data_IF_426680540265
#
_entry.id   IF_426680540265
#
_cell.length_a   1.000
_cell.length_b   1.000
_cell.length_c   1.000
_cell.angle_alpha   90.00
_cell.angle_beta   90.00
_cell.angle_gamma   90.00
#
_symmetry.space_group_name_H-M   'P 1'
#
loop_
_entity.id
_entity.type
_entity.pdbx_description
1 polymer ?
#
# COMPACT_ATOMS: atom_id res chain seq x y z
N UNK A 1 19.59 12.82 -64.20
CA UNK A 1 18.83 13.53 -62.92
C UNK A 1 18.57 12.66 -62.38
N UNK A 2 17.61 11.76 -62.37
CA UNK A 2 17.19 10.99 -61.28
C UNK A 2 17.90 10.06 -60.90
N UNK A 3 18.82 9.42 -61.12
CA UNK A 3 19.49 8.51 -60.59
C UNK A 3 20.78 8.95 -59.91
N UNK A 4 21.12 10.32 -60.09
CA UNK A 4 21.83 11.31 -58.85
C UNK A 4 21.28 11.28 -57.79
N UNK A 5 19.82 12.06 -57.67
CA UNK A 5 19.08 11.79 -56.66
C UNK A 5 18.90 11.14 -55.61
N UNK A 6 18.82 9.81 -56.14
CA UNK A 6 19.15 8.40 -55.26
C UNK A 6 20.28 8.63 -54.68
N UNK A 7 21.42 8.35 -55.48
CA UNK A 7 22.65 8.56 -54.61
C UNK A 7 23.07 9.09 -53.42
N UNK A 8 22.91 10.60 -53.33
CA UNK A 8 22.56 11.42 -52.37
C UNK A 8 21.73 11.12 -51.20
N UNK A 9 20.73 10.51 -51.41
CA UNK A 9 19.68 10.21 -50.48
C UNK A 9 20.45 8.38 -49.36
N UNK A 10 21.35 8.14 -50.03
CA UNK A 10 21.92 6.69 -49.71
C UNK A 10 23.17 7.45 -48.76
N UNK A 11 23.48 8.57 -49.13
CA UNK A 11 24.38 9.11 -48.06
C UNK A 11 23.79 9.70 -46.74
N UNK A 12 22.87 9.88 -46.76
CA UNK A 12 22.34 10.33 -45.54
C UNK A 12 21.99 9.23 -44.15
N UNK A 13 21.63 7.76 -44.84
CA UNK A 13 21.57 6.96 -43.53
C UNK A 13 22.99 6.71 -43.14
N UNK A 14 22.80 6.92 -41.59
CA UNK A 14 23.46 6.74 -40.30
C UNK A 14 24.75 7.82 -40.10
N UNK A 15 24.17 9.03 -40.12
CA UNK A 15 25.05 10.01 -38.76
C UNK A 15 24.49 9.85 -37.65
N UNK A 16 24.85 8.56 -37.12
CA UNK A 16 24.71 8.72 -35.43
C UNK A 16 25.07 10.14 -34.85
N UNK A 17 24.12 10.81 -34.69
CA UNK A 17 24.54 11.88 -34.13
C UNK A 17 25.23 11.76 -32.55
N UNK A 18 26.49 12.42 -32.77
CA UNK A 18 26.74 12.64 -30.85
C UNK A 18 25.39 12.24 -29.51
N UNK A 19 25.94 11.43 -28.93
CA UNK A 19 25.03 11.78 -27.65
C UNK A 19 24.60 13.20 -26.65
N UNK A 20 23.81 13.74 -26.53
CA UNK A 20 23.75 15.02 -25.78
C UNK A 20 24.49 14.30 -24.53
N UNK A 21 25.84 15.51 -23.95
CA UNK A 21 26.17 15.48 -22.86
C UNK A 21 25.56 16.65 -21.90
N UNK A 22 26.11 16.25 -20.53
CA UNK A 22 25.47 17.05 -19.73
C UNK A 22 26.51 17.24 -18.68
N UNK A 23 26.81 18.24 -18.00
CA UNK A 23 27.19 18.15 -16.55
C UNK A 23 26.42 17.69 -15.80
N UNK A 24 26.41 16.89 -14.28
CA UNK A 24 25.99 16.32 -13.33
C UNK A 24 25.94 17.06 -12.05
N UNK A 25 26.72 18.32 -12.07
CA UNK A 25 26.93 19.08 -11.06
C UNK A 25 25.15 20.11 -11.35
N UNK A 26 25.16 20.17 -12.67
CA UNK A 26 23.73 21.20 -13.04
C UNK A 26 22.47 20.55 -13.63
N UNK A 27 22.61 19.22 -13.22
CA UNK A 27 21.20 18.23 -13.01
C UNK A 27 20.68 18.35 -12.26
N UNK A 28 19.60 19.50 -11.81
CA UNK A 28 18.29 18.97 -10.41
C UNK A 28 18.02 18.07 -10.24
N UNK A 29 17.30 16.91 -11.10
CA UNK A 29 16.37 16.29 -10.72
C UNK A 29 17.19 14.54 -11.70
N UNK A 30 16.60 13.87 -11.77
CA UNK A 30 16.64 12.65 -11.29
C UNK A 30 15.45 12.09 -11.63
N UNK A 31 15.19 11.56 -12.65
CA UNK A 31 13.80 10.19 -12.68
C UNK A 31 13.90 9.19 -13.02
N UNK A 32 13.84 8.05 -12.75
CA UNK A 32 13.82 6.46 -13.02
C UNK A 32 12.79 6.16 -13.56
N UNK A 33 12.52 5.22 -14.08
CA UNK A 33 10.98 4.62 -14.50
C UNK A 33 11.43 3.25 -14.48
N UNK A 34 10.21 2.29 -14.43
CA UNK A 34 10.31 1.10 -14.35
C UNK A 34 10.44 0.30 -15.64
N UNK A 35 10.69 -0.65 -15.75
CA UNK A 35 10.71 -1.05 -17.31
C UNK A 35 11.61 0.31 -18.42
N UNK A 36 12.25 1.19 -18.49
CA UNK A 36 12.96 2.02 -18.97
C UNK A 36 14.63 1.86 -19.51
N UNK A 37 15.09 1.69 -20.27
CA UNK A 37 16.22 1.95 -20.95
C UNK A 37 17.23 2.93 -20.53
N UNK A 38 18.50 2.85 -19.89
CA UNK A 38 19.49 4.02 -20.10
C UNK A 38 19.88 4.09 -21.43
N UNK A 39 20.18 5.25 -22.02
CA UNK A 39 20.80 5.85 -23.05
C UNK A 39 22.44 4.99 -22.94
N UNK A 40 23.06 5.12 -23.70
CA UNK A 40 24.71 4.96 -23.71
C UNK A 40 25.19 5.11 -25.21
N UNK A 41 26.59 5.05 -25.16
CA UNK A 41 27.44 5.59 -26.17
C UNK A 41 28.80 4.37 -26.10
N UNK A 42 28.15 3.37 -26.61
CA UNK A 42 29.18 2.28 -27.04
C UNK A 42 29.05 0.66 -25.62
N UNK A 43 28.22 1.35 -24.62
CA UNK A 43 27.83 0.27 -24.03
C UNK A 43 26.71 -0.63 -23.76
N UNK A 44 26.10 -1.50 -23.44
CA UNK A 44 24.40 -2.09 -23.01
C UNK A 44 24.34 -1.02 -22.51
N UNK A 45 22.92 -1.15 -23.14
CA UNK A 45 21.60 -0.27 -22.17
C UNK A 45 21.20 -1.12 -20.78
N UNK A 46 21.27 -0.57 -19.97
CA UNK A 46 20.81 -0.88 -18.33
C UNK A 46 19.48 -0.68 -18.09
N UNK A 47 18.62 -1.43 -17.39
CA UNK A 47 17.52 -0.76 -16.86
C UNK A 47 17.70 0.40 -15.76
N UNK A 48 16.91 0.93 -15.48
CA UNK A 48 17.24 2.37 -15.05
C UNK A 48 16.99 2.03 -13.53
N UNK A 49 15.75 1.39 -13.13
CA UNK A 49 15.70 0.84 -11.71
C UNK A 49 16.22 -0.38 -11.72
N UNK A 50 17.15 -0.77 -10.36
CA UNK A 50 17.49 -2.02 -10.09
C UNK A 50 16.86 -2.19 -8.68
N UNK A 51 16.54 -2.97 -8.35
CA UNK A 51 16.53 -3.71 -6.76
C UNK A 51 17.39 -4.65 -6.83
N UNK A 52 18.50 -4.44 -5.63
CA UNK A 52 19.55 -5.28 -5.31
C UNK A 52 19.26 -5.96 -4.15
N UNK A 53 17.91 -5.44 -3.38
CA UNK A 53 17.98 -6.49 -2.37
C UNK A 53 17.26 -5.51 -1.03
N UNK A 54 17.43 -6.01 0.25
CA UNK A 54 16.73 -5.42 1.54
C UNK A 54 15.63 -6.00 1.82
N UNK A 55 15.16 -6.01 2.73
CA UNK A 55 14.19 -6.76 3.97
C UNK A 55 12.82 -6.65 3.06
N UNK A 56 12.48 -5.58 2.19
CA UNK A 56 11.41 -5.12 1.33
C UNK A 56 11.57 -5.85 -0.31
N UNK A 57 12.83 -6.56 -0.31
CA UNK A 57 12.57 -6.98 -1.57
C UNK A 57 11.41 -7.50 -2.32
N UNK A 58 10.66 -8.36 -2.13
CA UNK A 58 9.59 -9.03 -2.46
C UNK A 58 8.88 -7.71 -3.05
N UNK A 59 8.34 -6.77 -2.84
CA UNK A 59 7.85 -5.58 -3.33
C UNK A 59 8.44 -4.94 -4.33
N UNK A 60 9.95 -5.51 -5.02
CA UNK A 60 10.59 -4.43 -5.91
C UNK A 60 9.52 -4.56 -7.00
N UNK A 61 8.65 -5.01 -7.77
CA UNK A 61 7.79 -5.01 -8.44
C UNK A 61 6.88 -3.92 -8.58
N UNK A 62 6.63 -3.17 -7.28
CA UNK A 62 5.80 -2.24 -6.89
C UNK A 62 6.25 -1.00 -7.22
N UNK A 63 7.55 -0.93 -7.41
CA UNK A 63 8.04 0.84 -7.46
C UNK A 63 8.39 0.98 -9.05
N UNK A 64 7.28 1.98 -9.23
CA UNK A 64 6.94 2.51 -10.39
C UNK A 64 7.72 3.40 -11.05
N UNK A 65 8.17 4.16 -10.17
CA UNK A 65 9.21 5.26 -9.65
C UNK A 65 10.46 5.55 -8.97
N UNK A 66 11.82 6.25 -9.07
CA UNK A 66 12.30 6.73 -8.43
C UNK A 66 12.60 8.31 -8.73
N UNK A 67 12.53 9.15 -7.95
CA UNK A 67 13.03 10.84 -8.22
C UNK A 67 14.21 11.24 -7.45
N UNK A 68 15.37 11.75 -7.81
CA UNK A 68 16.11 12.13 -6.91
C UNK A 68 16.52 13.51 -7.30
N UNK A 69 16.52 14.38 -6.05
CA UNK A 69 16.90 15.43 -6.13
C UNK A 69 18.43 15.72 -5.92
N UNK A 70 18.62 17.16 -6.09
CA UNK A 70 20.30 17.03 -6.29
C UNK A 70 20.19 18.48 -5.35
N UNK A 71 20.75 18.09 -3.91
CA UNK A 71 20.98 18.32 -2.52
C UNK A 71 22.35 19.05 -2.63
N UNK A 72 23.14 19.57 -3.61
CA UNK A 72 24.09 20.02 -3.73
C UNK A 72 25.06 19.22 -4.26
N UNK A 73 26.57 19.70 -3.84
CA UNK A 73 28.06 19.01 -3.68
C UNK A 73 28.47 19.00 -2.58
N UNK A 74 29.44 17.94 -2.21
CA UNK A 74 30.07 17.73 -1.26
C UNK A 74 31.57 18.28 -1.51
N UNK A 75 32.21 18.05 -0.36
CA UNK A 75 33.96 18.78 -0.29
C UNK A 75 34.72 18.23 -1.52
N UNK A 76 34.58 16.82 -1.92
CA UNK A 76 34.96 16.23 -2.71
C UNK A 76 34.69 16.35 -4.60
N UNK A 77 33.70 17.16 -4.39
CA UNK A 77 32.87 18.17 -5.47
C UNK A 77 32.35 17.09 -6.61
N UNK A 78 32.02 15.96 -5.66
CA UNK A 78 30.41 15.24 -5.98
C UNK A 78 29.16 15.44 -6.18
N UNK A 79 28.50 15.08 -6.56
CA UNK A 79 27.02 15.64 -6.16
C UNK A 79 25.81 14.61 -5.72
N UNK A 80 25.28 14.95 -4.48
CA UNK A 80 24.37 14.87 -3.57
C UNK A 80 23.03 14.77 -4.09
N UNK A 81 22.91 13.33 -3.80
CA UNK A 81 21.07 13.22 -4.26
C UNK A 81 20.14 12.49 -3.18
N UNK A 82 18.97 13.58 -2.85
CA UNK A 82 18.10 12.53 -2.05
C UNK A 82 16.80 12.11 -2.85
N UNK A 83 16.47 10.83 -3.04
CA UNK A 83 16.18 10.20 -3.80
C UNK A 83 14.82 9.50 -2.72
N UNK A 84 13.74 9.72 -3.41
CA UNK A 84 12.50 9.48 -2.75
C UNK A 84 11.62 8.35 -3.78
N UNK A 85 10.83 7.30 -3.42
CA UNK A 85 10.23 6.19 -4.43
C UNK A 85 8.52 6.77 -4.07
N UNK A 86 7.90 6.83 -4.93
CA UNK A 86 6.32 6.98 -5.13
C UNK A 86 5.69 6.00 -4.91
N UNK A 87 4.97 6.30 -3.82
CA UNK A 87 3.48 4.97 -3.15
C UNK A 87 4.18 3.92 -2.95
N UNK A 88 5.56 3.68 -2.38
CA UNK A 88 5.83 2.94 -1.19
C UNK A 88 5.12 2.92 0.34
N UNK A 89 3.67 2.19 0.36
CA UNK A 89 3.26 1.99 1.59
C UNK A 89 3.90 1.35 2.78
N UNK A 90 4.34 0.62 2.07
CA UNK A 90 5.30 -1.16 2.86
C UNK A 90 6.26 -1.15 3.09
N UNK A 91 7.12 -0.36 2.21
CA UNK A 91 8.56 -0.22 2.39
C UNK A 91 9.23 1.14 2.51
N UNK A 92 9.99 1.34 2.80
CA UNK A 92 10.91 2.64 2.20
C UNK A 92 12.75 1.96 1.34
N UNK A 93 13.01 3.63 0.87
CA UNK A 93 14.16 3.17 0.21
C UNK A 93 15.52 2.90 1.19
N UNK A 94 15.65 1.73 0.73
CA UNK A 94 17.03 1.72 1.83
C UNK A 94 18.26 2.28 1.48
N UNK A 95 20.07 1.71 1.15
CA UNK A 95 20.41 2.04 0.42
C UNK A 95 20.48 1.93 -1.03
N UNK A 96 21.23 3.22 -1.85
CA UNK A 96 20.81 3.36 -3.18
C UNK A 96 22.25 4.06 -3.83
N UNK A 97 22.75 3.42 -4.94
CA UNK A 97 24.21 4.19 -5.29
C UNK A 97 23.04 4.59 -6.61
N UNK A 98 23.67 5.98 -7.26
CA UNK A 98 24.11 5.95 -8.71
C UNK A 98 24.54 6.08 -10.13
N UNK A 99 24.26 5.08 -10.78
CA UNK A 99 25.41 4.89 -11.72
C UNK A 99 25.15 5.75 -13.14
N UNK A 100 25.68 6.42 -13.92
CA UNK A 100 25.98 7.23 -14.91
C UNK A 100 26.88 7.06 -15.54
N UNK A 101 26.74 6.62 -16.91
CA UNK A 101 27.98 6.89 -17.95
C UNK A 101 28.85 8.06 -17.85
N UNK A 102 30.02 8.06 -17.71
CA UNK A 102 30.78 9.13 -18.19
C UNK A 102 31.09 9.63 -19.75
N UNK A 103 31.06 11.00 -20.22
CA UNK A 103 31.69 10.76 -21.34
C UNK A 103 33.59 10.77 -21.54
N UNK A 104 34.45 9.93 -22.29
CA UNK A 104 35.02 9.77 -22.01
C UNK A 104 36.23 10.52 -21.81
N UNK A 105 36.21 11.71 -23.00
CA UNK A 105 36.81 12.94 -22.85
C UNK A 105 36.70 13.77 -22.15
N UNK A 106 35.70 13.92 -21.38
CA UNK A 106 35.03 15.30 -20.51
C UNK A 106 34.89 14.40 -18.73
N UNK A 107 35.89 14.25 -18.08
CA UNK A 107 35.77 13.49 -16.81
C UNK A 107 34.46 14.99 -16.21
N UNK A 108 33.54 14.52 -15.62
CA UNK A 108 32.49 15.41 -15.10
C UNK A 108 31.08 15.52 -16.30
N UNK A 109 31.27 15.56 -17.32
CA UNK A 109 30.40 15.21 -17.83
C UNK A 109 29.70 14.11 -18.56
N UNK A 110 28.50 13.64 -18.51
CA UNK A 110 27.68 12.45 -18.24
C UNK A 110 26.77 12.45 -19.54
N UNK A 111 26.38 11.43 -20.42
CA UNK A 111 25.84 11.28 -21.30
C UNK A 111 24.06 11.75 -20.91
N UNK A 112 23.44 12.16 -21.34
CA UNK A 112 21.89 12.63 -21.18
C UNK A 112 20.79 11.71 -21.07
N UNK A 113 20.28 10.81 -20.11
CA UNK A 113 19.48 9.63 -19.95
C UNK A 113 20.47 8.22 -19.45
N UNK A 114 21.61 8.54 -19.43
CA UNK A 114 22.32 7.57 -18.94
C UNK A 114 22.60 6.82 -17.87
N UNK A 115 21.91 7.62 -16.86
CA UNK A 115 22.29 7.44 -15.30
C UNK A 115 21.17 6.18 -15.05
N UNK A 116 21.34 5.13 -13.99
CA UNK A 116 20.32 4.00 -13.44
C UNK A 116 20.61 4.42 -11.92
N UNK A 117 20.01 3.87 -11.03
CA UNK A 117 19.94 3.87 -9.73
C UNK A 117 19.97 1.90 -9.38
N UNK A 118 20.76 1.95 -9.21
CA UNK A 118 20.77 0.57 -7.56
C UNK A 118 19.98 0.45 -6.41
N UNK A 119 19.32 0.22 -5.80
CA UNK A 119 18.38 0.07 -4.47
C UNK A 119 18.33 -0.73 -3.82
N UNK A 120 18.20 -0.44 -2.22
CA UNK A 120 17.71 -1.63 -1.70
C UNK A 120 15.91 -1.40 -1.36
N UNK A 121 15.28 -2.13 -0.91
CA UNK A 121 13.86 -2.02 0.10
C UNK A 121 13.66 -2.25 0.98
N UNK A 122 13.70 -1.82 2.28
CA UNK A 122 13.18 -1.49 3.37
C UNK A 122 11.99 -1.90 4.14
N UNK A 123 11.58 -3.18 4.76
CA UNK A 123 10.51 -2.70 5.33
C UNK A 123 10.12 -1.44 6.16
N UNK A 124 9.06 -0.94 5.95
CA UNK A 124 8.24 0.07 6.82
C UNK A 124 7.77 -0.08 7.91
N UNK A 125 8.57 -0.03 9.25
CA UNK A 125 8.05 -0.68 10.45
C UNK A 125 7.47 0.47 11.07
N UNK A 126 6.01 0.57 11.52
CA UNK A 126 5.65 1.85 12.54
C UNK A 126 5.68 1.68 13.92
N UNK A 127 6.16 2.36 14.57
CA UNK A 127 6.47 2.31 16.07
C UNK A 127 5.55 3.24 16.62
N UNK A 128 4.26 2.50 17.70
CA UNK A 128 3.15 4.28 17.95
C UNK A 128 2.97 3.65 19.86
N UNK A 129 2.90 5.12 19.76
CA UNK A 129 2.33 5.63 21.12
C UNK A 129 0.98 5.58 21.02
N UNK A 130 -0.18 5.94 19.96
CA UNK A 130 -1.46 5.48 19.73
C UNK A 130 -1.81 5.28 18.54
N UNK A 131 -2.45 4.26 18.48
CA UNK A 131 -2.41 3.84 16.59
C UNK A 131 -4.40 3.66 16.75
N UNK A 132 -4.66 4.10 15.71
CA UNK A 132 -5.92 4.01 15.38
C UNK A 132 -5.97 2.83 13.91
N UNK A 133 -6.77 1.95 13.88
CA UNK A 133 -6.48 0.58 12.90
C UNK A 133 -8.36 0.89 12.77
N UNK A 134 -8.24 1.17 11.11
CA UNK A 134 -9.30 0.84 9.75
C UNK A 134 -9.71 -0.95 9.60
N UNK A 135 -10.35 -2.05 9.95
CA UNK A 135 -10.77 -2.81 8.84
C UNK A 135 -11.80 -3.32 8.57
N UNK A 136 -12.05 -3.03 7.07
CA UNK A 136 -12.23 -3.34 6.02
C UNK A 136 -12.99 -4.68 5.22
N UNK A 137 -14.46 -5.09 5.35
CA UNK A 137 -14.43 -5.79 4.42
C UNK A 137 -13.99 -6.02 2.72
N UNK A 138 -13.55 -7.64 2.32
CA UNK A 138 -12.87 -7.18 1.38
C UNK A 138 -11.38 -6.89 1.18
N UNK A 139 -11.09 -5.95 1.91
CA UNK A 139 -9.96 -5.79 1.79
C UNK A 139 -8.55 -6.88 2.57
N UNK A 140 -7.60 -7.08 1.58
CA UNK A 140 -6.74 -8.05 2.36
C UNK A 140 -5.83 -7.47 2.25
N UNK A 141 -4.63 -8.09 3.36
CA UNK A 141 -3.60 -7.73 3.75
C UNK A 141 -2.55 -8.12 2.73
N UNK A 142 -0.93 -7.60 3.00
CA UNK A 142 -0.15 -7.90 1.86
C UNK A 142 0.17 -9.63 1.23
N UNK A 143 -0.41 -10.63 2.33
CA UNK A 143 -0.82 -11.79 2.08
C UNK A 143 -2.00 -12.46 2.02
N UNK A 144 -2.77 -11.23 1.07
CA UNK A 144 -4.59 -11.97 1.07
C UNK A 144 -5.43 -12.45 1.81
N UNK A 145 -4.57 -12.08 3.13
CA UNK A 145 -5.49 -12.51 4.20
C UNK A 145 -6.95 -11.37 4.78
N UNK A 146 -7.57 -11.16 4.72
CA UNK A 146 -8.89 -10.76 4.51
C UNK A 146 -8.50 -10.15 6.50
N UNK A 147 -9.06 -8.61 6.19
CA UNK A 147 -8.64 -7.63 7.42
C UNK A 147 -10.02 -7.96 8.28
N UNK A 148 -10.53 -8.84 8.55
CA UNK A 148 -11.66 -9.00 9.02
C UNK A 148 -12.15 -10.67 9.31
N UNK A 149 -11.97 -11.36 10.38
CA UNK A 149 -11.94 -12.71 10.37
C UNK A 149 -12.89 -13.02 11.27
N UNK A 150 -13.84 -13.29 11.42
CA UNK A 150 -15.05 -13.96 11.81
C UNK A 150 -14.54 -15.27 12.29
N UNK A 151 -14.55 -15.92 13.68
CA UNK A 151 -14.03 -17.14 13.85
C UNK A 151 -14.97 -17.72 14.71
N UNK A 152 -15.96 -17.36 14.89
CA UNK A 152 -17.04 -17.90 16.22
C UNK A 152 -18.11 -16.65 16.95
N UNK A 153 -18.91 -17.57 17.35
CA UNK A 153 -19.73 -16.56 18.01
C UNK A 153 -21.39 -17.09 17.64
N UNK A 154 -22.77 -16.42 18.51
CA UNK A 154 -23.85 -17.19 18.51
C UNK A 154 -24.59 -16.05 17.05
N UNK A 155 -24.06 -15.27 16.75
CA UNK A 155 -24.20 -14.38 15.45
C UNK A 155 -23.02 -14.69 14.11
N UNK A 156 -22.00 -16.22 14.24
CA UNK A 156 -21.40 -16.08 13.22
C UNK A 156 -21.77 -15.96 12.21
N UNK A 157 -22.99 -16.45 11.41
CA UNK A 157 -23.70 -16.26 10.27
C UNK A 157 -23.86 -14.80 9.43
N UNK A 158 -24.25 -14.46 10.58
CA UNK A 158 -24.34 -12.70 10.64
C UNK A 158 -22.99 -11.94 10.48
N UNK A 159 -21.85 -12.58 10.08
CA UNK A 159 -20.53 -11.47 10.09
C UNK A 159 -20.46 -11.22 9.06
N UNK A 160 -21.23 -11.49 7.81
CA UNK A 160 -21.36 -10.74 6.42
C UNK A 160 -22.12 -9.18 6.45
N UNK A 161 -22.83 -8.81 7.48
CA UNK A 161 -23.40 -7.77 8.24
C UNK A 161 -22.23 -6.34 8.56
N UNK A 162 -20.85 -7.24 8.90
CA UNK A 162 -20.24 -6.10 9.06
C UNK A 162 -19.10 -5.93 8.12
N UNK A 163 -19.51 -5.02 8.05
CA UNK A 163 -18.74 -3.98 6.87
C UNK A 163 -16.99 -3.26 7.61
N UNK A 164 -17.14 -2.89 8.26
CA UNK A 164 -16.21 -2.33 9.34
C UNK A 164 -16.11 -2.37 11.28
N UNK A 165 -15.08 -2.85 11.23
CA UNK A 165 -14.16 -2.79 12.49
C UNK A 165 -12.87 -1.44 12.52
N UNK A 166 -13.14 -0.66 13.28
CA UNK A 166 -12.34 0.54 13.88
C UNK A 166 -11.94 0.39 15.43
N UNK A 167 -10.53 0.19 15.84
CA UNK A 167 -9.78 -0.35 16.84
C UNK A 167 -9.06 1.55 16.93
N UNK A 168 -9.23 1.68 18.14
CA UNK A 168 -8.37 2.29 19.06
C UNK A 168 -7.59 1.59 20.14
N UNK A 169 -5.99 1.52 19.91
CA UNK A 169 -5.02 1.36 20.39
C UNK A 169 -4.29 2.24 21.39
N UNK A 170 -4.53 2.15 22.54
CA UNK A 170 -2.91 2.83 23.62
C UNK A 170 -1.51 1.73 23.77
N UNK A 171 -0.55 2.02 24.55
CA UNK A 171 0.16 1.57 24.97
C UNK A 171 -0.30 0.26 26.01
N UNK A 172 -1.73 0.03 26.20
CA UNK A 172 -2.06 -0.86 27.38
C UNK A 172 -3.10 -1.78 26.82
N UNK A 173 -4.29 -1.13 25.84
CA UNK A 173 -5.42 -2.24 25.14
C UNK A 173 -5.41 -0.99 24.13
N UNK A 174 -6.80 -1.94 23.32
CA UNK A 174 -7.20 -1.85 21.90
C UNK A 174 -9.01 -1.76 22.43
N UNK A 175 -9.20 -0.83 22.00
CA UNK A 175 -10.63 -0.81 21.80
C UNK A 175 -10.98 -0.72 20.36
N UNK A 176 -11.86 -2.16 20.22
CA UNK A 176 -12.54 -2.02 18.71
C UNK A 176 -13.99 -2.11 19.07
N UNK A 177 -14.44 -1.42 17.43
CA UNK A 177 -15.94 -1.43 17.26
C UNK A 177 -16.19 -1.44 16.29
N UNK A 178 -17.64 -2.28 15.73
CA UNK A 178 -17.74 -3.11 14.63
C UNK A 178 -18.94 -1.97 13.98
N UNK A 179 -19.38 -1.72 12.83
CA UNK A 179 -20.12 -0.68 12.21
C UNK A 179 -21.83 -0.98 12.48
N UNK A 180 -21.88 -1.70 12.58
CA UNK A 180 -23.35 -2.30 13.29
C UNK A 180 -23.57 -2.86 14.79
N UNK A 181 -22.92 -2.14 16.01
CA UNK A 181 -22.59 -2.57 17.20
C UNK A 181 -24.49 -2.24 17.95
N UNK A 182 -25.17 -2.28 17.16
CA UNK A 182 -26.74 -2.09 17.42
C UNK A 182 -27.33 -3.36 17.61
N UNK A 183 -27.08 -4.22 16.94
CA UNK A 183 -27.36 -5.82 16.79
C UNK A 183 -26.52 -6.83 16.73
N UNK A 184 -25.21 -6.48 17.22
CA UNK A 184 -23.76 -7.18 17.20
C UNK A 184 -22.73 -6.51 18.12
N UNK A 185 -22.21 -7.64 19.13
CA UNK A 185 -21.83 -7.34 20.07
C UNK A 185 -20.40 -8.33 19.34
N UNK A 186 -19.00 -8.08 19.30
CA UNK A 186 -17.60 -8.61 19.87
C UNK A 186 -17.35 -8.57 20.86
N UNK A 187 -16.99 -10.35 20.66
CA UNK A 187 -16.06 -10.38 21.81
C UNK A 187 -14.39 -11.05 21.17
N UNK A 188 -13.42 -11.55 22.15
CA UNK A 188 -12.24 -12.23 22.07
C UNK A 188 -11.64 -11.62 20.91
N UNK A 189 -11.45 -10.45 20.94
CA UNK A 189 -11.05 -8.91 20.02
C UNK A 189 -9.81 -9.35 19.81
N UNK A 190 -8.99 -10.03 18.69
CA UNK A 190 -7.49 -9.86 18.54
C UNK A 190 -6.94 -9.30 17.93
N UNK A 191 -5.99 -8.50 17.36
CA UNK A 191 -5.76 -7.96 16.88
C UNK A 191 -4.15 -8.96 16.04
N UNK A 192 -3.57 -8.59 14.91
CA UNK A 192 -2.61 -9.61 14.71
C UNK A 192 -1.66 -9.00 13.76
N UNK A 193 -0.45 -8.66 13.84
CA UNK A 193 0.23 -7.66 13.04
C UNK A 193 1.50 -8.69 12.87
N UNK A 194 2.26 -8.02 11.42
CA UNK A 194 3.58 -9.07 11.02
C UNK A 194 4.92 -7.71 11.81
N UNK A 195 5.39 -8.74 12.63
CA UNK A 195 6.58 -8.18 13.20
C UNK A 195 7.42 -8.30 11.99
N UNK A 196 9.15 -8.06 12.87
CA UNK A 196 10.29 -7.71 12.27
C UNK A 196 10.56 -9.16 11.56
N UNK A 197 10.09 -10.16 12.16
CA UNK A 197 10.84 -11.10 11.57
C UNK A 197 9.59 -12.06 10.27
N UNK A 198 8.28 -11.30 10.06
CA UNK A 198 7.41 -11.49 9.08
C UNK A 198 6.63 -12.58 9.95
N UNK A 199 6.94 -12.39 11.23
CA UNK A 199 5.80 -13.57 12.29
C UNK A 199 4.42 -12.64 12.46
N UNK A 200 3.57 -13.30 12.46
CA UNK A 200 2.25 -12.85 13.26
C UNK A 200 1.91 -12.88 14.79
N UNK A 201 2.56 -11.42 15.30
CA UNK A 201 1.82 -11.18 16.88
C UNK A 201 1.05 -10.64 16.96
N UNK A 202 0.26 -10.52 18.37
CA UNK A 202 -0.87 -10.36 18.83
C UNK A 202 -0.44 -8.88 19.41
N UNK A 203 -0.99 -7.93 18.97
CA UNK A 203 -1.02 -6.28 19.24
C UNK A 203 -1.23 -5.72 20.28
N UNK A 204 -0.99 -6.61 21.53
CA UNK A 204 -0.60 -6.07 23.26
C UNK A 204 -0.31 -4.67 23.80
N UNK A 205 0.84 -4.38 23.13
CA UNK A 205 1.77 -3.17 23.57
C UNK A 205 2.30 -2.38 21.93
N UNK A 206 2.34 -0.93 22.50
CA UNK A 206 2.03 -0.31 21.60
C UNK A 206 3.88 0.08 20.96
N UNK A 207 4.60 -0.47 21.88
CA UNK A 207 5.98 -0.57 22.07
C UNK A 207 6.62 -1.32 21.32
N UNK A 208 5.34 -2.64 20.13
CA UNK A 208 6.62 -3.00 19.41
C UNK A 208 6.18 -2.27 18.08
N UNK A 209 7.11 -2.89 17.38
CA UNK A 209 7.36 -2.36 16.05
C UNK A 209 6.69 -3.45 14.34
N UNK A 210 5.65 -3.31 13.98
CA UNK A 210 5.06 -4.24 13.23
C UNK A 210 4.91 -3.38 11.58
N UNK A 211 5.28 -4.24 10.82
CA UNK A 211 4.97 -3.67 9.23
C UNK A 211 3.46 -3.34 8.77
N UNK A 212 3.61 -2.07 8.18
CA UNK A 212 2.23 -1.27 7.63
C UNK A 212 1.36 -2.14 7.11
N UNK A 213 0.48 -2.06 7.13
CA UNK A 213 -1.03 -2.60 6.04
C UNK A 213 -0.70 -4.35 6.58
N UNK A 214 0.03 -4.89 7.59
CA UNK A 214 0.26 -5.88 7.93
C UNK A 214 -0.65 -6.28 8.67
N UNK A 215 -1.68 -5.82 9.25
CA UNK A 215 -2.47 -5.77 10.54
C UNK A 215 -3.68 -7.08 9.89
N UNK A 216 -4.53 -7.52 10.53
CA UNK A 216 -5.87 -8.01 10.42
C UNK A 216 -6.38 -7.66 11.70
N UNK A 217 -7.32 -8.10 11.63
CA UNK A 217 -8.74 -8.67 13.68
C UNK A 217 -8.90 -9.84 13.25
N UNK A 218 -9.60 -10.76 14.15
CA UNK A 218 -9.69 -11.77 14.40
C UNK A 218 -11.10 -11.41 15.79
N UNK A 219 -12.22 -11.90 15.09
CA UNK A 219 -12.91 -11.65 16.03
C UNK A 219 -14.38 -12.32 16.55
N UNK A 220 -15.00 -12.73 17.39
CA UNK A 220 -16.33 -13.67 17.87
C UNK A 220 -17.31 -12.01 17.34
N UNK A 221 -18.12 -13.33 17.45
CA UNK A 221 -19.71 -12.37 16.93
C UNK A 221 -21.21 -12.87 17.83
N UNK A 222 -21.43 -12.20 18.44
CA UNK A 222 -22.86 -12.26 19.23
C UNK A 222 -23.81 -11.31 18.54
N UNK A 223 -25.02 -11.86 18.78
CA UNK A 223 -25.93 -10.82 19.02
C UNK A 223 -26.44 -10.31 20.08
N UNK A 224 -26.97 -8.73 19.81
CA UNK A 224 -26.95 -7.76 21.59
C UNK A 224 -28.30 -8.21 22.19
N UNK A 225 -28.31 -8.52 23.09
CA UNK A 225 -29.67 -8.76 23.77
C UNK A 225 -30.55 -7.90 23.66
N UNK A 226 -30.29 -6.23 23.78
CA UNK A 226 -30.65 -5.51 23.33
C UNK A 226 -31.64 -5.52 22.40
N UNK A 227 -31.30 -5.83 21.17
CA UNK A 227 -31.92 -5.94 19.89
C UNK A 227 -32.97 -7.27 19.84
N UNK A 228 -32.75 -8.49 20.29
CA UNK A 228 -33.39 -9.64 20.93
C UNK A 228 -34.48 -8.99 20.97
N UNK A 229 -34.81 -8.31 22.15
CA UNK A 229 -35.68 -7.57 23.14
C UNK A 229 -36.51 -6.59 22.25
N UNK A 230 -36.56 -5.95 21.56
CA UNK A 230 -36.64 -4.78 20.42
C UNK A 230 -37.95 -5.68 19.56
N UNK A 231 -36.74 -6.87 18.67
CA UNK A 231 -37.43 -7.55 17.80
C UNK A 231 -38.29 -8.52 18.22
N UNK A 232 -38.27 -9.00 19.60
CA UNK A 232 -39.84 -9.71 20.44
C UNK A 232 -40.40 -9.58 20.33
N UNK A 233 -40.30 -7.79 21.32
CA UNK A 233 -41.66 -6.63 21.12
C UNK A 233 -42.27 -6.53 20.07
N UNK A 234 -41.79 -6.13 19.24
CA UNK A 234 -42.34 -5.89 17.66
C UNK A 234 -43.55 -7.11 17.22
N UNK A 235 -42.96 -8.57 17.56
CA UNK A 235 -43.14 -9.41 16.90
C UNK A 235 -44.97 -9.97 17.86
N UNK A 236 -44.67 -9.33 19.60
CA UNK A 236 -45.68 -8.98 20.52
C UNK A 236 -46.80 -8.28 19.78
N UNK A 237 -46.06 -6.82 19.76
CA UNK A 237 -47.53 -6.35 19.47
C UNK A 237 -47.90 -6.68 18.12
N UNK A 238 -47.37 -7.02 17.05
CA UNK A 238 -47.76 -6.83 15.41
C UNK A 238 -49.13 -8.24 15.78
N UNK A 239 -48.82 -9.43 16.67
CA UNK A 239 -49.84 -10.11 16.84
C UNK A 239 -51.00 -9.93 17.99
N UNK A 240 -50.87 -8.71 19.16
CA UNK A 240 -51.68 -8.12 19.73
C UNK A 240 -52.58 -7.69 18.89
N UNK A 241 -51.95 -6.81 17.99
CA UNK A 241 -52.54 -6.24 16.66
C UNK A 241 -54.14 -7.00 15.80
N UNK A 242 -53.49 -7.93 15.57
CA UNK A 242 -54.35 -9.21 14.98
C UNK A 242 -55.08 -9.37 15.48
N UNK A 243 -55.45 -9.92 16.72
CA UNK A 243 -56.25 -10.42 17.83
C UNK A 243 -57.36 -9.24 17.85
N UNK A 244 -56.58 -8.02 18.03
CA UNK A 244 -57.79 -6.90 18.35
C UNK A 244 -58.42 -6.49 17.22
N UNK A 245 -58.11 -6.99 16.17
CA UNK A 245 -58.36 -6.60 14.58
C UNK A 245 -59.81 -7.59 14.54
N UNK A 246 -59.30 -8.90 14.43
CA UNK A 246 -60.46 -9.75 15.10
C UNK A 246 -61.21 -9.64 15.51
N UNK A 247 -61.13 -9.45 17.02
CA UNK A 247 -62.44 -9.06 17.66
C UNK A 247 -62.96 -7.80 17.75
N UNK A 248 -62.85 -6.81 16.82
CA UNK A 248 -63.53 -5.58 16.25
C UNK A 248 -64.23 -6.28 15.00
N UNK A 249 -63.81 -7.03 14.32
CA UNK A 249 -64.47 -7.80 13.13
C UNK A 249 -65.62 -8.61 13.90
N UNK A 250 -65.64 -9.53 14.65
CA UNK A 250 -66.44 -9.97 15.39
C UNK A 250 -67.66 -9.25 16.06
N UNK A 251 -67.19 -8.58 16.34
CA UNK A 251 -68.00 -7.52 17.06
C UNK A 251 -69.04 -6.56 16.01
N UNK A 252 -68.76 -6.67 15.14
CA UNK A 252 -69.23 -5.99 13.93
C UNK A 252 -70.27 -6.75 12.93
N UNK A 253 -70.70 -7.90 13.28
CA UNK A 253 -71.07 -9.07 12.50
C UNK A 253 -71.73 -9.93 13.32
N UNK A 254 -71.86 -9.71 14.73
CA UNK A 254 -72.79 -10.13 15.52
C UNK A 254 -74.05 -8.92 16.31
N UNK A 255 -74.30 -8.52 15.44
CA UNK A 255 -75.11 -7.69 15.84
C UNK A 255 -76.27 -7.33 14.41
#
# INVERSE_FOLDING_TARGET
MRVLLFIIALIFSSVKGKPLKQNLKYVQKLEFYKDKLTTSDGFKQREQLNCIGGSGYNYRNSVENIICENIGVNMLNKTLWKCDAKYLNNVKLGDYQILCEEYPDKPKYIIKNSCSIDFKLENSFKKENELNLYFLKGVYTSNDIYHLNCIGGDAYEQHHKINRISCKCNSISCKCENDNKKDYKMRDVHILCRDHTNEFIHLKNSNQYFQQDSCYVEFKLDHNKKSEIEESMEVIFSMLLLVFMTFLFFKKYCC
#
